data_IF_702609988531
#
_entry.id   IF_702609988531
#
_cell.length_a   1.000
_cell.length_b   1.000
_cell.length_c   1.000
_cell.angle_alpha   90.00
_cell.angle_beta   90.00
_cell.angle_gamma   90.00
#
_symmetry.space_group_name_H-M   'P 1'
#
loop_
_entity.id
_entity.type
_entity.pdbx_description
1 polymer ?
#
# COMPACT_ATOMS: atom_id res chain seq x y z
N UNK A 1 -20.39 23.57 44.61
CA UNK A 1 -20.21 24.78 44.72
C UNK A 1 -20.34 25.56 43.38
N UNK A 2 -20.79 26.24 42.61
CA UNK A 2 -20.51 27.37 42.59
C UNK A 2 -18.95 28.23 42.32
N UNK A 3 -18.92 28.47 40.64
CA UNK A 3 -19.50 29.58 39.63
C UNK A 3 -18.38 30.22 39.55
N UNK A 4 -18.40 30.69 38.23
CA UNK A 4 -18.52 32.27 37.54
C UNK A 4 -19.00 32.81 36.45
N UNK A 5 -19.39 32.51 35.12
CA UNK A 5 -19.49 33.46 34.43
C UNK A 5 -18.35 34.77 34.23
N UNK A 6 -17.94 35.04 32.96
CA UNK A 6 -17.90 36.27 32.51
C UNK A 6 -17.60 36.15 30.86
N UNK A 7 -18.78 36.99 30.81
CA UNK A 7 -19.22 37.98 29.45
C UNK A 7 -18.86 39.20 29.22
N UNK A 8 -17.75 39.33 27.88
CA UNK A 8 -17.61 40.67 27.78
C UNK A 8 -17.90 40.66 26.14
N UNK A 9 -18.61 41.24 25.72
CA UNK A 9 -19.25 41.77 24.55
C UNK A 9 -17.78 43.44 24.04
N UNK A 10 -17.68 43.72 23.08
CA UNK A 10 -17.16 45.08 23.06
C UNK A 10 -17.51 45.20 21.06
N UNK A 11 -17.89 46.24 21.24
CA UNK A 11 -18.24 46.92 19.95
C UNK A 11 -17.63 46.98 18.98
N UNK A 12 -18.39 47.33 17.41
CA UNK A 12 -17.46 47.90 16.56
C UNK A 12 -17.12 49.20 16.52
N UNK A 13 -16.16 49.24 15.11
CA UNK A 13 -15.90 50.87 15.06
C UNK A 13 -16.03 50.34 13.58
N UNK A 14 -17.19 51.02 12.58
CA UNK A 14 -17.07 50.86 11.32
C UNK A 14 -16.41 53.02 10.76
N UNK A 15 -15.11 52.74 9.95
CA UNK A 15 -14.52 53.95 9.47
C UNK A 15 -15.17 54.51 7.72
N UNK A 16 -15.48 55.47 7.61
CA UNK A 16 -16.39 55.82 6.40
C UNK A 16 -15.07 56.72 5.97
N UNK A 17 -14.89 56.40 4.76
CA UNK A 17 -13.47 56.97 4.38
C UNK A 17 -14.22 57.91 2.72
N UNK A 18 -14.30 59.29 3.19
CA UNK A 18 -14.92 60.19 1.98
C UNK A 18 -13.85 60.74 0.94
N UNK A 19 -14.69 60.13 0.04
CA UNK A 19 -14.16 60.84 -1.92
C UNK A 19 -13.90 62.49 -1.10
N UNK A 20 -12.78 62.65 -1.59
CA UNK A 20 -12.41 64.35 -2.28
C UNK A 20 -11.42 64.32 -3.57
N UNK A 21 -12.76 65.18 -4.58
CA UNK A 21 -12.20 64.76 -6.17
C UNK A 21 -11.10 66.72 -5.95
N UNK A 22 -10.46 66.07 -6.19
CA UNK A 22 -8.78 67.54 -6.86
C UNK A 22 -8.57 67.44 -8.33
N UNK A 23 -9.27 68.64 -8.70
CA UNK A 23 -8.88 68.82 -10.41
C UNK A 23 -7.63 69.97 -10.28
N UNK A 24 -6.58 69.56 -10.75
CA UNK A 24 -5.19 70.55 -10.92
C UNK A 24 -4.63 69.98 -12.42
N UNK A 25 -4.57 71.00 -13.03
CA UNK A 25 -3.62 70.96 -14.43
C UNK A 25 -2.29 70.43 -14.65
N UNK A 26 -2.36 70.26 -16.32
CA UNK A 26 -1.73 69.71 -17.08
C UNK A 26 -0.47 70.41 -17.28
N UNK A 27 1.01 70.34 -17.35
CA UNK A 27 2.18 70.34 -17.77
C UNK A 27 3.05 69.35 -18.79
N UNK A 28 3.46 69.44 -19.55
CA UNK A 28 4.21 68.84 -20.70
C UNK A 28 5.67 67.81 -20.28
N UNK A 29 5.90 67.06 -21.16
CA UNK A 29 6.53 65.84 -21.38
C UNK A 29 8.27 66.25 -21.73
N UNK A 30 9.19 64.97 -21.05
CA UNK A 30 9.85 64.75 -22.66
C UNK A 30 9.58 63.08 -21.99
N UNK A 31 9.33 62.41 -23.28
CA UNK A 31 9.50 61.02 -23.53
C UNK A 31 10.37 60.07 -22.99
N UNK A 32 10.24 59.24 -22.32
CA UNK A 32 11.28 57.62 -21.85
C UNK A 32 10.56 56.93 -22.24
N UNK A 33 10.76 55.84 -23.31
CA UNK A 33 9.78 54.57 -23.41
C UNK A 33 10.38 53.58 -22.50
N UNK A 34 9.96 53.20 -21.52
CA UNK A 34 10.10 52.14 -20.89
C UNK A 34 8.75 51.21 -20.92
N UNK A 35 8.25 50.22 -21.97
CA UNK A 35 7.63 49.59 -22.18
C UNK A 35 7.59 48.59 -21.35
N UNK A 36 6.92 48.69 -19.90
CA UNK A 36 6.77 47.89 -18.75
C UNK A 36 5.13 47.08 -18.98
N UNK A 37 5.09 46.46 -19.95
CA UNK A 37 4.02 45.40 -19.71
C UNK A 37 3.18 45.12 -18.54
N UNK A 38 1.79 45.51 -17.93
CA UNK A 38 1.37 45.19 -17.08
C UNK A 38 1.56 43.98 -17.03
N UNK A 39 2.59 43.29 -15.55
CA UNK A 39 2.11 41.86 -15.02
C UNK A 39 1.05 41.87 -14.98
N UNK A 40 -0.19 40.51 -15.38
CA UNK A 40 -1.14 39.99 -15.14
C UNK A 40 -1.07 39.66 -13.60
N UNK A 41 -2.50 39.73 -12.66
CA UNK A 41 -2.57 39.21 -11.43
C UNK A 41 -1.78 37.65 -11.95
N UNK A 42 -0.76 37.60 -11.02
CA UNK A 42 -0.30 36.12 -11.32
C UNK A 42 -0.97 35.12 -11.13
N UNK A 43 -0.67 34.05 -12.09
CA UNK A 43 -1.52 32.85 -12.44
C UNK A 43 -2.32 32.16 -10.93
N UNK A 44 -3.45 31.95 -10.95
CA UNK A 44 -4.34 31.41 -9.79
C UNK A 44 -3.06 30.14 -9.36
N UNK A 45 -2.83 29.70 -8.57
CA UNK A 45 -2.04 28.38 -8.17
C UNK A 45 -3.31 27.25 -8.13
N UNK A 46 -2.99 26.57 -8.60
CA UNK A 46 -4.02 25.01 -8.60
C UNK A 46 -3.83 24.03 -7.59
N UNK A 47 -4.56 23.98 -6.48
CA UNK A 47 -4.30 23.25 -5.10
C UNK A 47 -4.69 21.70 -5.52
N UNK A 48 -3.85 20.59 -5.17
CA UNK A 48 -4.12 19.20 -5.61
C UNK A 48 -4.14 18.33 -4.32
N UNK A 49 -4.69 17.99 -3.74
CA UNK A 49 -5.54 17.39 -2.29
C UNK A 49 -4.95 16.08 -2.78
N UNK A 50 -3.67 15.48 -2.19
CA UNK A 50 -3.39 13.84 -2.24
C UNK A 50 -3.82 13.25 -0.78
N UNK A 51 -4.62 12.00 -0.64
CA UNK A 51 -4.30 11.21 0.50
C UNK A 51 -4.26 9.75 -0.22
N UNK A 52 -3.29 9.61 1.52
CA UNK A 52 -2.33 8.52 1.28
C UNK A 52 -1.96 7.78 3.35
N UNK A 53 -2.05 6.54 2.84
CA UNK A 53 -1.78 5.67 4.07
C UNK A 53 -0.76 5.06 4.48
N UNK A 54 0.91 5.98 4.04
CA UNK A 54 1.68 5.41 4.02
C UNK A 54 2.14 5.69 5.52
N UNK A 55 2.78 4.92 6.02
CA UNK A 55 3.50 5.44 7.50
C UNK A 55 5.41 5.74 7.49
N UNK A 56 5.53 6.47 8.51
CA UNK A 56 6.94 6.54 8.72
C UNK A 56 7.76 7.22 7.44
N UNK A 57 8.73 6.71 7.42
CA UNK A 57 9.40 7.22 6.62
C UNK A 57 9.09 7.13 5.21
N UNK A 58 8.41 6.19 4.21
CA UNK A 58 7.99 6.47 3.68
C UNK A 58 6.57 7.49 3.16
N UNK A 59 5.65 8.14 4.32
CA UNK A 59 4.94 8.68 4.03
C UNK A 59 5.88 10.47 3.96
N UNK A 60 6.97 10.77 5.03
CA UNK A 60 8.39 11.85 4.96
C UNK A 60 8.51 11.55 3.45
N UNK A 61 9.08 10.56 2.68
CA UNK A 61 9.31 10.35 1.49
C UNK A 61 8.68 10.83 0.19
N UNK A 62 7.13 10.32 0.14
CA UNK A 62 6.04 10.83 -0.43
C UNK A 62 5.66 12.66 -0.36
N UNK A 63 5.77 12.63 1.09
CA UNK A 63 5.78 14.57 1.55
C UNK A 63 6.98 15.34 0.99
N UNK A 64 8.20 14.70 1.08
CA UNK A 64 9.07 15.63 -0.08
C UNK A 64 8.66 15.33 -1.46
N UNK A 65 8.76 14.79 -1.88
CA UNK A 65 8.35 14.18 -3.48
C UNK A 65 7.12 15.07 -3.85
N UNK A 66 6.26 15.38 -2.97
CA UNK A 66 5.30 15.66 -3.40
C UNK A 66 5.50 17.50 -2.93
N UNK A 67 6.23 17.98 -2.33
CA UNK A 67 7.07 19.14 -2.38
C UNK A 67 7.95 19.93 -3.39
N UNK A 68 9.23 18.81 -3.52
CA UNK A 68 9.56 18.71 -4.91
C UNK A 68 8.64 19.01 -5.85
N UNK A 69 7.51 18.33 -6.07
CA UNK A 69 7.29 18.65 -7.27
C UNK A 69 6.25 20.11 -7.32
N UNK A 70 5.92 20.68 -6.18
CA UNK A 70 5.35 21.75 -5.81
C UNK A 70 6.32 23.04 -5.98
N UNK A 71 7.36 22.99 -5.71
CA UNK A 71 8.65 23.78 -6.10
C UNK A 71 9.23 23.88 -7.20
N UNK A 72 8.79 23.34 -8.03
CA UNK A 72 9.40 23.05 -9.49
C UNK A 72 8.26 23.56 -10.42
N UNK A 73 7.21 23.21 -9.97
CA UNK A 73 5.86 23.74 -10.81
C UNK A 73 5.25 24.46 -9.94
N UNK A 74 5.22 25.54 -10.08
CA UNK A 74 5.19 27.06 -9.08
C UNK A 74 3.74 27.46 -9.00
N UNK A 75 3.01 26.68 -10.15
CA UNK A 75 1.10 26.90 -10.82
C UNK A 75 0.47 25.88 -10.45
N UNK A 76 0.96 24.87 -9.49
CA UNK A 76 0.58 23.79 -9.03
C UNK A 76 1.13 23.87 -7.69
N UNK A 77 0.03 23.60 -6.42
CA UNK A 77 0.48 22.63 -5.28
C UNK A 77 0.04 21.78 -4.60
N UNK A 78 1.07 20.48 -4.39
CA UNK A 78 0.29 19.31 -3.77
C UNK A 78 0.16 19.42 -2.01
N UNK A 79 -0.84 19.18 -1.71
CA UNK A 79 -1.15 19.26 -0.43
C UNK A 79 -1.65 17.47 -0.11
N UNK A 80 -0.48 17.00 0.88
CA UNK A 80 -0.84 15.62 1.07
C UNK A 80 -1.53 15.51 2.68
N UNK A 81 -2.08 14.34 2.59
CA UNK A 81 -2.65 14.17 4.24
C UNK A 81 -2.66 12.26 4.42
N UNK A 82 -2.18 12.50 5.25
CA UNK A 82 -2.15 10.91 5.88
C UNK A 82 -3.15 10.54 6.61
N UNK A 83 -4.07 9.36 5.79
CA UNK A 83 -5.27 8.76 6.82
C UNK A 83 -4.97 7.14 6.96
N UNK A 84 -5.05 6.60 8.46
CA UNK A 84 -4.67 5.50 8.36
C UNK A 84 -5.89 4.44 7.54
N UNK A 85 -4.74 3.63 7.42
CA UNK A 85 -5.10 2.05 6.48
C UNK A 85 -6.64 1.58 6.95
N UNK A 86 -7.17 1.57 8.19
CA UNK A 86 -8.14 1.34 8.86
C UNK A 86 -9.35 1.68 8.44
N UNK A 87 -9.01 3.45 8.06
CA UNK A 87 -9.87 4.16 8.04
C UNK A 87 -10.25 4.60 6.74
N UNK A 88 -9.12 4.45 5.89
CA UNK A 88 -9.33 5.27 4.50
C UNK A 88 -10.79 4.90 3.73
N UNK A 89 -10.80 3.48 3.46
CA UNK A 89 -12.26 3.68 2.48
C UNK A 89 -13.44 4.23 3.49
N UNK A 90 -13.25 4.42 4.92
CA UNK A 90 -14.65 4.48 5.13
C UNK A 90 -15.19 6.11 4.95
N UNK A 91 -13.32 6.75 5.41
CA UNK A 91 -13.30 8.38 5.07
C UNK A 91 -13.46 8.52 3.41
N UNK A 92 -12.97 8.22 2.64
CA UNK A 92 -13.77 7.99 1.12
C UNK A 92 -15.33 8.45 0.86
N UNK A 93 -15.66 6.95 1.56
CA UNK A 93 -17.28 6.71 1.28
C UNK A 93 -18.06 7.94 1.84
N UNK A 94 -17.55 8.52 2.95
CA UNK A 94 -18.07 9.15 4.23
C UNK A 94 -18.02 11.05 3.02
N UNK A 95 -16.60 11.07 2.28
CA UNK A 95 -16.27 12.08 1.52
C UNK A 95 -16.44 12.19 0.18
N UNK A 96 -17.40 11.03 -0.03
CA UNK A 96 -18.32 11.20 -1.51
C UNK A 96 -19.87 11.55 -1.35
N UNK A 97 -20.36 11.12 -0.22
CA UNK A 97 -21.75 11.75 0.01
C UNK A 97 -21.51 12.98 0.62
N UNK A 98 -20.31 13.54 1.26
CA UNK A 98 -20.13 15.09 1.22
C UNK A 98 -19.69 16.12 0.26
N UNK A 99 -19.41 15.24 -0.67
CA UNK A 99 -18.49 15.81 -1.73
C UNK A 99 -17.33 16.66 -1.51
N UNK A 100 -16.47 15.96 -0.89
CA UNK A 100 -15.11 16.87 -0.22
C UNK A 100 -14.12 15.47 -0.41
N UNK A 101 -14.19 14.73 -1.32
CA UNK A 101 -13.26 14.07 -2.47
C UNK A 101 -11.94 14.55 -2.20
N UNK A 102 -10.67 14.49 -1.97
CA UNK A 102 -9.43 14.48 -2.47
C UNK A 102 -9.39 14.27 -4.13
N UNK A 103 -8.48 15.53 -4.98
CA UNK A 103 -8.23 15.14 -6.27
C UNK A 103 -7.20 13.69 -6.19
N UNK A 104 -6.37 13.14 -5.43
CA UNK A 104 -6.15 12.03 -5.60
C UNK A 104 -5.95 11.37 -4.39
N UNK A 105 -6.77 9.80 -4.15
CA UNK A 105 -6.28 8.90 -3.16
C UNK A 105 -5.36 7.70 -3.81
N UNK A 106 -4.40 8.12 -2.73
CA UNK A 106 -3.59 6.65 -3.08
C UNK A 106 -3.82 5.75 -1.63
N UNK A 107 -4.31 4.42 -2.34
CA UNK A 107 -4.66 2.99 -1.84
C UNK A 107 -4.45 1.78 -2.42
N UNK A 108 -4.64 0.81 -1.35
CA UNK A 108 -4.35 -0.66 -1.94
C UNK A 108 -5.14 -1.16 -3.23
N UNK A 109 -4.20 -1.69 -3.88
CA UNK A 109 -4.57 -1.96 -5.29
C UNK A 109 -6.36 -1.98 -5.71
N UNK A 110 -6.21 -3.59 -4.73
CA UNK A 110 -7.79 -4.11 -4.17
C UNK A 110 -8.79 -3.20 -4.46
N UNK A 111 -8.81 -1.78 -3.87
CA UNK A 111 -9.74 -1.42 -3.42
C UNK A 111 -10.32 -0.27 -4.42
N UNK A 112 -9.66 -0.03 -5.91
CA UNK A 112 -10.13 0.47 -6.79
C UNK A 112 -11.42 -0.16 -7.80
N UNK A 113 -11.97 -1.63 -7.54
CA UNK A 113 -13.01 -1.41 -8.33
C UNK A 113 -14.15 -0.58 -6.84
N UNK A 114 -14.15 -1.00 -5.98
CA UNK A 114 -14.64 -0.56 -4.40
C UNK A 114 -14.85 1.35 -4.87
N UNK A 115 -13.67 1.90 -5.16
CA UNK A 115 -14.01 3.42 -4.75
C UNK A 115 -14.03 3.45 -6.03
N UNK A 116 -14.18 3.06 -7.54
CA UNK A 116 -14.72 3.56 -8.21
C UNK A 116 -16.29 3.39 -8.77
N UNK A 117 -16.74 2.67 -7.73
CA UNK A 117 -18.43 2.29 -7.22
C UNK A 117 -19.15 3.60 -6.41
N UNK A 118 -18.06 4.58 -5.82
CA UNK A 118 -18.86 5.92 -5.72
C UNK A 118 -18.86 7.24 -6.98
N UNK A 119 -18.37 6.50 -8.22
CA UNK A 119 -19.28 6.81 -9.65
C UNK A 119 -18.38 8.53 -9.66
N UNK A 120 -16.87 8.65 -9.52
CA UNK A 120 -16.11 10.16 -9.38
C UNK A 120 -14.95 9.53 -9.87
N UNK A 121 -14.08 8.97 -10.16
CA UNK A 121 -12.90 8.26 -10.73
C UNK A 121 -13.02 9.13 -12.40
N UNK A 122 -12.02 9.72 -12.75
CA UNK A 122 -11.77 10.06 -14.27
C UNK A 122 -10.94 9.63 -14.62
N UNK A 123 -11.26 9.35 -15.91
CA UNK A 123 -10.35 8.65 -17.22
C UNK A 123 -9.00 9.26 -17.73
N UNK A 124 -7.86 8.43 -17.18
CA UNK A 124 -6.58 8.72 -17.39
C UNK A 124 -5.97 8.60 -18.14
N UNK A 125 -6.82 7.67 -19.54
CA UNK A 125 -6.38 7.20 -21.01
C UNK A 125 -5.84 8.34 -21.52
N UNK A 126 -6.61 9.36 -21.63
CA UNK A 126 -6.20 10.89 -22.70
C UNK A 126 -5.75 12.02 -21.62
N UNK A 127 -5.47 11.56 -20.38
CA UNK A 127 -5.05 12.18 -19.06
C UNK A 127 -3.21 12.68 -19.44
N UNK A 128 -2.96 10.98 -19.10
CA UNK A 128 -1.26 10.32 -19.00
C UNK A 128 -1.19 10.63 -20.57
N UNK A 129 0.43 10.63 -21.01
CA UNK A 129 1.00 10.12 -21.90
C UNK A 129 0.86 9.10 -22.24
N UNK A 130 0.59 8.12 -23.09
CA UNK A 130 0.51 7.12 -23.86
C UNK A 130 2.21 6.01 -23.27
N UNK A 131 3.24 6.57 -23.37
CA UNK A 131 4.34 6.35 -23.40
C UNK A 131 4.65 5.60 -21.79
N UNK A 132 4.36 6.87 -20.64
CA UNK A 132 4.10 6.59 -19.51
C UNK A 132 3.32 5.37 -18.95
N UNK A 133 1.80 5.43 -19.41
CA UNK A 133 0.84 4.07 -19.46
C UNK A 133 1.70 3.10 -20.47
N UNK A 134 2.65 2.78 -21.23
CA UNK A 134 3.09 2.32 -21.79
C UNK A 134 4.13 1.45 -20.67
N UNK A 135 4.86 1.86 -20.18
CA UNK A 135 5.90 1.70 -19.51
C UNK A 135 5.53 0.93 -17.83
N UNK A 136 3.86 0.82 -17.55
CA UNK A 136 3.69 0.77 -16.12
C UNK A 136 3.74 -1.05 -16.55
N UNK A 137 3.99 -1.71 -15.67
CA UNK A 137 3.85 -3.24 -14.99
C UNK A 137 1.99 -3.49 -15.65
N UNK A 138 2.08 -4.35 -16.54
CA UNK A 138 0.64 -4.42 -16.85
C UNK A 138 -0.15 -5.17 -16.09
N UNK A 139 0.25 -6.19 -15.20
CA UNK A 139 -0.06 -6.78 -14.22
C UNK A 139 -0.82 -5.89 -13.19
N UNK A 140 0.11 -4.98 -12.99
CA UNK A 140 -0.39 -3.84 -11.75
C UNK A 140 -1.32 -2.79 -12.70
N UNK A 141 -1.45 -2.53 -13.58
CA UNK A 141 -1.99 -1.68 -14.67
C UNK A 141 -3.44 -2.14 -14.70
N UNK A 142 -3.72 -3.86 -14.60
CA UNK A 142 -5.05 -4.02 -14.99
C UNK A 142 -5.86 -3.94 -13.82
N UNK A 143 -5.92 -3.53 -12.54
CA UNK A 143 -6.37 -3.02 -11.26
C UNK A 143 -6.58 -1.59 -11.36
N UNK A 144 -6.77 -0.86 -12.68
CA UNK A 144 -7.26 0.40 -12.43
C UNK A 144 -7.72 0.63 -14.12
N UNK A 145 -7.87 -0.79 -14.72
CA UNK A 145 -8.92 -0.73 -15.91
C UNK A 145 -10.23 -1.62 -15.17
N UNK A 146 -11.49 -0.46 -15.58
CA UNK A 146 -12.48 -0.55 -15.12
C UNK A 146 -13.23 -0.42 -16.60
N UNK A 147 -14.50 -1.10 -16.74
CA UNK A 147 -15.06 -0.38 -17.81
C UNK A 147 -14.96 0.16 -18.79
N UNK A 148 -13.13 -0.56 -19.62
CA UNK A 148 -12.62 0.24 -20.48
C UNK A 148 -11.36 1.68 -20.78
N UNK A 149 -11.85 1.96 -19.38
CA UNK A 149 -10.93 3.03 -18.81
C UNK A 149 -9.83 2.87 -17.48
N UNK A 150 -8.78 4.23 -18.06
CA UNK A 150 -8.27 3.70 -16.87
C UNK A 150 -8.29 4.91 -15.60
N UNK A 151 -8.57 4.06 -14.43
CA UNK A 151 -9.12 5.00 -13.91
C UNK A 151 -8.30 5.42 -12.23
N UNK A 152 -7.10 4.50 -12.99
CA UNK A 152 -5.94 4.45 -11.31
C UNK A 152 -4.85 4.11 -11.99
N UNK A 153 -3.39 4.65 -11.51
CA UNK A 153 -2.02 3.86 -11.77
C UNK A 153 -1.32 3.29 -10.76
N UNK A 154 -0.39 2.27 -11.09
CA UNK A 154 0.07 2.01 -9.70
C UNK A 154 1.21 2.85 -9.23
N UNK A 155 1.64 3.80 -8.44
CA UNK A 155 2.42 4.39 -7.83
C UNK A 155 3.60 3.06 -6.90
N UNK A 156 3.28 2.38 -6.36
CA UNK A 156 4.33 1.67 -6.36
C UNK A 156 3.58 -0.03 -6.01
N UNK A 157 4.63 -0.72 -6.15
CA UNK A 157 4.79 -2.46 -6.02
C UNK A 157 5.05 -3.09 -4.85
N UNK A 158 4.63 -3.76 -4.87
CA UNK A 158 5.71 -4.78 -3.22
C UNK A 158 4.40 -6.50 -3.42
N UNK A 159 5.63 -7.17 -2.66
CA UNK A 159 5.43 -8.79 -2.30
C UNK A 159 6.16 -8.93 -0.49
N UNK A 160 5.21 -10.06 -0.56
CA UNK A 160 5.54 -10.82 0.84
C UNK A 160 7.12 -11.56 0.72
N UNK A 161 8.03 -11.65 1.66
CA UNK A 161 9.25 -12.63 1.68
C UNK A 161 9.39 -12.69 3.21
N UNK A 162 10.29 -14.26 3.24
CA UNK A 162 10.94 -14.45 4.59
C UNK A 162 11.70 -13.60 5.01
N UNK A 163 11.15 -12.94 6.00
CA UNK A 163 11.84 -12.33 7.18
C UNK A 163 12.56 -12.56 7.70
N UNK A 164 13.83 -12.26 8.73
CA UNK A 164 14.60 -13.67 9.56
C UNK A 164 15.39 -12.47 10.74
N UNK A 165 15.29 -12.83 11.86
CA UNK A 165 16.39 -11.97 12.86
C UNK A 165 17.80 -13.58 13.17
N UNK A 166 18.33 -12.50 12.70
CA UNK A 166 19.79 -13.20 12.50
C UNK A 166 20.43 -13.44 13.72
N UNK A 167 19.87 -12.27 14.48
CA UNK A 167 20.96 -12.37 15.84
C UNK A 167 20.05 -14.01 16.80
N UNK A 168 18.48 -13.96 16.76
CA UNK A 168 17.92 -15.43 17.22
C UNK A 168 18.27 -16.56 16.73
N UNK A 169 18.65 -16.24 15.25
CA UNK A 169 19.42 -17.59 14.66
C UNK A 169 20.94 -18.11 15.26
N UNK A 170 21.06 -16.88 15.44
CA UNK A 170 22.82 -16.99 15.81
C UNK A 170 22.64 -18.05 17.27
N UNK A 171 22.00 -17.03 18.21
CA UNK A 171 21.43 -17.70 19.46
C UNK A 171 21.00 -18.98 19.78
N UNK A 172 19.94 -19.22 18.44
CA UNK A 172 19.65 -21.11 18.09
C UNK A 172 20.68 -21.73 17.93
N UNK A 173 21.79 -21.47 17.11
CA UNK A 173 22.39 -22.45 17.09
C UNK A 173 22.48 -22.50 15.07
N UNK A 174 21.62 -21.82 15.03
CA UNK A 174 21.71 -22.10 12.92
C UNK A 174 22.42 -20.94 12.40
N UNK A 175 22.14 -21.37 10.81
CA UNK A 175 23.61 -20.62 10.76
C UNK A 175 22.56 -19.22 9.78
N UNK A 176 23.13 -17.77 9.84
CA UNK A 176 22.16 -16.65 9.82
C UNK A 176 22.36 -16.64 8.01
N UNK A 177 22.97 -16.85 7.40
CA UNK A 177 23.31 -17.05 5.64
C UNK A 177 22.80 -18.39 5.25
N UNK A 178 21.68 -18.94 6.26
CA UNK A 178 21.45 -20.25 5.17
C UNK A 178 20.03 -19.96 5.82
N UNK A 179 18.79 -18.98 5.63
CA UNK A 179 17.93 -19.44 5.77
C UNK A 179 17.07 -20.19 4.89
N UNK A 180 15.48 -21.02 5.78
CA UNK A 180 14.30 -21.70 5.04
C UNK A 180 14.20 -21.67 3.90
N UNK A 181 14.42 -22.81 3.12
CA UNK A 181 13.47 -22.52 1.61
C UNK A 181 12.12 -23.53 1.49
N UNK A 182 12.12 -24.10 2.55
CA UNK A 182 10.83 -25.21 2.73
C UNK A 182 9.98 -24.80 3.83
N UNK A 183 8.79 -25.16 3.77
CA UNK A 183 7.88 -25.41 4.90
C UNK A 183 8.53 -26.18 6.27
N UNK A 184 9.14 -27.60 5.99
CA UNK A 184 9.53 -28.43 6.23
C UNK A 184 10.96 -27.92 7.49
N UNK A 185 11.77 -27.23 6.69
CA UNK A 185 12.79 -26.20 6.88
C UNK A 185 12.32 -25.02 8.00
N UNK A 186 11.59 -24.70 7.24
CA UNK A 186 10.57 -23.11 8.18
C UNK A 186 10.25 -24.00 9.79
N UNK A 187 9.33 -24.96 9.74
CA UNK A 187 9.16 -25.75 11.39
C UNK A 187 10.29 -25.95 12.17
N UNK A 188 11.59 -26.35 11.05
CA UNK A 188 12.68 -26.83 11.80
C UNK A 188 13.63 -25.78 12.82
N UNK A 189 13.58 -24.55 12.01
CA UNK A 189 14.38 -23.46 12.19
C UNK A 189 13.42 -22.94 13.40
N UNK A 190 11.99 -22.93 13.28
CA UNK A 190 11.29 -22.36 14.41
C UNK A 190 11.30 -23.01 15.63
N UNK A 191 11.04 -24.27 15.52
CA UNK A 191 11.34 -25.12 16.64
C UNK A 191 12.93 -24.96 17.17
N UNK A 192 13.44 -24.73 16.41
CA UNK A 192 15.17 -24.65 17.35
C UNK A 192 15.10 -23.48 18.03
N UNK A 193 14.49 -22.33 17.45
CA UNK A 193 14.65 -21.05 17.57
C UNK A 193 13.87 -21.24 19.02
N UNK A 194 12.53 -21.43 18.88
CA UNK A 194 11.31 -21.57 20.40
C UNK A 194 12.41 -22.26 21.62
N UNK A 195 13.00 -23.79 21.18
CA UNK A 195 13.78 -24.44 22.21
C UNK A 195 14.59 -23.50 23.29
N UNK A 196 15.53 -23.12 22.14
CA UNK A 196 16.78 -22.45 22.94
C UNK A 196 17.25 -21.07 23.20
N UNK A 197 16.10 -20.20 22.62
CA UNK A 197 15.35 -18.84 23.16
C UNK A 197 14.49 -18.41 23.81
N UNK A 198 13.48 -19.44 23.78
CA UNK A 198 11.90 -19.53 24.74
C UNK A 198 10.71 -18.30 23.68
N UNK A 199 11.55 -17.76 22.54
CA UNK A 199 10.43 -16.72 21.84
C UNK A 199 9.87 -17.87 20.80
N UNK A 200 8.76 -16.91 20.44
CA UNK A 200 8.14 -18.08 18.81
C UNK A 200 9.30 -17.80 17.88
N UNK A 201 9.38 -18.73 16.85
CA UNK A 201 10.35 -19.32 15.94
C UNK A 201 9.84 -17.86 14.54
N UNK A 202 8.33 -18.39 14.86
CA UNK A 202 7.91 -17.69 13.40
C UNK A 202 6.37 -16.60 13.63
N UNK A 203 6.25 -15.86 13.37
CA UNK A 203 4.94 -14.91 13.24
C UNK A 203 4.19 -14.84 12.39
N UNK A 204 2.65 -15.60 12.91
CA UNK A 204 1.50 -15.66 12.21
C UNK A 204 0.75 -14.57 12.25
N UNK A 205 0.13 -14.20 11.12
CA UNK A 205 -1.30 -13.52 10.92
C UNK A 205 -2.32 -14.46 11.60
N UNK A 206 -2.92 -14.55 12.78
CA UNK A 206 -3.69 -15.53 13.07
C UNK A 206 -5.05 -14.95 13.37
N UNK A 207 -5.30 -13.56 13.59
CA UNK A 207 -6.50 -12.83 13.77
C UNK A 207 -7.02 -12.12 12.72
N UNK A 208 -8.16 -12.36 12.20
CA UNK A 208 -9.00 -11.65 11.30
C UNK A 208 -8.97 -10.10 11.52
N UNK A 209 -8.85 -9.59 12.63
CA UNK A 209 -9.07 -8.20 12.85
C UNK A 209 -10.79 -7.51 12.27
N UNK A 210 -10.52 -6.20 12.13
CA UNK A 210 -11.45 -5.52 11.25
C UNK A 210 -11.88 -5.95 10.12
N UNK A 211 -10.93 -6.38 8.76
CA UNK A 211 -10.80 -6.26 7.96
C UNK A 211 -10.19 -7.60 7.37
N UNK A 212 -9.99 -8.66 7.98
CA UNK A 212 -9.62 -9.46 7.16
C UNK A 212 -8.39 -9.96 6.97
N UNK A 213 -7.85 -8.64 6.40
CA UNK A 213 -6.86 -8.25 4.83
C UNK A 213 -5.57 -9.39 5.43
N UNK A 214 -4.91 -8.80 6.74
CA UNK A 214 -3.53 -8.96 7.63
C UNK A 214 -3.65 -10.70 7.32
N UNK A 215 -4.40 -11.64 7.64
CA UNK A 215 -4.48 -12.83 7.89
C UNK A 215 -4.42 -13.42 6.00
N UNK A 216 -5.66 -13.13 5.35
CA UNK A 216 -6.12 -13.27 4.04
C UNK A 216 -4.68 -13.09 3.64
N UNK A 217 -4.35 -12.12 3.25
CA UNK A 217 -3.04 -11.64 2.55
C UNK A 217 -1.89 -12.53 2.55
N UNK A 218 -1.60 -12.78 4.18
CA UNK A 218 -0.55 -13.86 4.31
C UNK A 218 -0.73 -15.02 4.04
N UNK A 219 -2.17 -15.62 4.32
CA UNK A 219 -2.67 -16.93 4.01
C UNK A 219 -2.50 -17.37 2.40
N UNK A 220 -3.15 -16.30 1.66
CA UNK A 220 -2.81 -16.67 0.10
C UNK A 220 -1.76 -17.04 -0.19
N UNK A 221 -0.30 -16.47 -0.10
CA UNK A 221 0.59 -17.16 -0.31
C UNK A 221 1.09 -18.64 0.04
N UNK A 222 1.06 -19.08 1.27
CA UNK A 222 0.77 -20.34 0.86
C UNK A 222 -0.16 -20.87 0.84
N UNK A 223 -1.20 -20.84 0.27
CA UNK A 223 -2.21 -21.54 -0.70
C UNK A 223 -2.01 -21.57 -1.89
N UNK A 224 -1.42 -20.43 -2.47
CA UNK A 224 -0.90 -20.59 -4.39
C UNK A 224 0.29 -21.47 -4.22
N UNK A 225 1.51 -21.56 -3.21
CA UNK A 225 2.54 -22.19 -2.77
C UNK A 225 2.20 -24.05 -2.50
N UNK A 226 0.78 -24.33 -2.46
CA UNK A 226 0.42 -25.82 -2.09
C UNK A 226 0.00 -25.98 -3.58
N UNK A 227 -0.46 -24.99 -4.22
CA UNK A 227 -1.10 -24.82 -5.81
C UNK A 227 -2.75 -24.91 -5.64
N UNK A 228 -3.32 -24.30 -4.47
CA UNK A 228 -4.54 -24.16 -4.87
C UNK A 228 -4.85 -22.60 -5.39
N UNK A 229 -5.68 -22.42 -5.42
CA UNK A 229 -6.58 -20.81 -6.00
C UNK A 229 -7.45 -19.67 -4.63
N UNK A 230 -7.66 -19.14 -4.76
CA UNK A 230 -8.19 -18.83 -3.51
C UNK A 230 -10.07 -18.41 -4.40
N UNK A 231 -10.13 -17.72 -5.10
CA UNK A 231 -11.41 -17.56 -6.26
C UNK A 231 -11.32 -18.42 -7.26
N UNK A 232 -12.01 -18.47 -8.00
CA UNK A 232 -11.78 -19.40 -9.61
C UNK A 232 -11.60 -18.33 -10.26
N UNK A 233 -11.39 -18.49 -11.62
CA UNK A 233 -10.80 -17.16 -12.58
C UNK A 233 -11.54 -16.06 -12.58
N UNK A 234 -13.21 -15.99 -12.78
CA UNK A 234 -14.22 -15.27 -13.10
C UNK A 234 -14.85 -14.42 -11.72
N UNK A 235 -13.79 -15.06 -10.69
CA UNK A 235 -14.27 -14.20 -9.06
C UNK A 235 -15.78 -14.44 -8.73
N UNK A 236 -16.48 -15.46 -9.50
CA UNK A 236 -17.86 -16.24 -9.18
C UNK A 236 -17.93 -16.86 -7.93
N UNK A 237 -16.85 -17.56 -7.59
CA UNK A 237 -17.08 -19.07 -6.54
C UNK A 237 -15.83 -18.67 -6.02
N UNK A 238 -15.28 -19.25 -4.32
CA UNK A 238 -14.44 -19.70 -3.70
C UNK A 238 -13.77 -20.85 -4.23
N UNK A 239 -12.45 -21.23 -4.69
CA UNK A 239 -11.68 -22.05 -4.83
C UNK A 239 -10.74 -22.68 -3.91
N UNK A 240 -10.77 -22.21 -3.15
CA UNK A 240 -9.64 -22.76 -1.86
C UNK A 240 -10.07 -24.04 -1.19
N UNK A 241 -10.66 -24.44 -1.21
CA UNK A 241 -11.22 -25.73 -0.17
C UNK A 241 -11.23 -26.45 -1.14
N UNK A 242 -9.78 -26.99 -1.08
CA UNK A 242 -8.98 -28.24 -1.84
C UNK A 242 -8.16 -29.33 -1.17
N UNK A 243 -7.62 -30.18 -1.56
CA UNK A 243 -6.35 -31.03 -0.65
C UNK A 243 -5.38 -30.01 -0.29
N UNK A 244 -4.97 -29.06 -1.78
CA UNK A 244 -4.08 -27.82 -1.89
C UNK A 244 -4.34 -26.97 -0.17
N UNK A 245 -5.44 -26.28 -0.59
CA UNK A 245 -5.86 -25.69 0.45
C UNK A 245 -5.62 -26.03 1.73
N UNK A 246 -6.81 -27.33 1.80
CA UNK A 246 -6.38 -27.93 2.96
C UNK A 246 -4.95 -28.14 3.48
N UNK A 247 -4.05 -28.45 2.71
CA UNK A 247 -2.50 -28.43 3.40
C UNK A 247 -2.04 -27.73 4.15
N UNK A 248 -2.46 -26.14 3.28
CA UNK A 248 -2.19 -24.62 3.61
C UNK A 248 -2.54 -24.36 5.00
N UNK A 249 -3.54 -24.52 5.47
CA UNK A 249 -4.33 -24.30 6.46
C UNK A 249 -3.14 -25.28 7.62
N UNK A 250 -3.18 -26.81 7.46
CA UNK A 250 -2.46 -27.40 8.28
C UNK A 250 -1.68 -27.17 8.54
N UNK A 251 -0.16 -26.74 7.73
CA UNK A 251 0.36 -26.41 7.99
C UNK A 251 0.76 -25.35 8.83
N UNK A 252 -0.32 -23.91 8.76
CA UNK A 252 -0.45 -22.79 9.89
C UNK A 252 -0.57 -23.48 10.89
N UNK A 253 -1.88 -24.29 11.34
CA UNK A 253 -2.41 -24.93 11.90
C UNK A 253 -1.22 -25.77 13.06
N UNK A 254 0.01 -26.37 12.31
CA UNK A 254 1.17 -27.05 13.00
C UNK A 254 1.85 -26.56 13.27
N UNK A 255 2.41 -25.02 12.70
CA UNK A 255 2.78 -24.08 13.52
C UNK A 255 2.66 -23.69 14.93
N UNK A 256 1.05 -23.63 15.14
CA UNK A 256 0.67 -23.03 16.24
C UNK A 256 1.08 -24.23 16.75
N UNK A 257 0.47 -25.87 16.95
CA UNK A 257 0.59 -27.25 17.76
C UNK A 257 1.75 -27.16 18.09
N UNK A 258 3.09 -27.00 17.16
CA UNK A 258 4.50 -27.11 17.91
C UNK A 258 5.07 -25.73 18.31
N UNK A 259 3.94 -24.90 18.56
CA UNK A 259 4.69 -24.00 19.74
C UNK A 259 5.48 -23.00 18.79
N UNK A 260 6.01 -23.22 17.65
CA UNK A 260 6.99 -22.32 16.60
C UNK A 260 5.75 -21.09 16.61
N UNK A 261 4.85 -21.05 16.12
CA UNK A 261 4.34 -19.22 16.50
C UNK A 261 2.70 -19.81 17.66
N UNK A 262 2.50 -18.63 18.41
CA UNK A 262 1.88 -18.71 18.76
C UNK A 262 -0.24 -17.83 18.71
N UNK A 263 -0.29 -18.33 19.24
CA UNK A 263 -1.78 -17.94 18.51
C UNK A 263 -2.70 -16.60 19.30
N UNK A 264 -1.68 -15.39 18.89
CA UNK A 264 -1.52 -14.07 19.24
C UNK A 264 -2.05 -13.21 18.42
N UNK A 265 -1.69 -11.76 18.66
CA UNK A 265 -1.63 -10.73 17.81
C UNK A 265 -0.65 -10.20 17.40
N UNK A 266 -0.81 -10.14 15.97
CA UNK A 266 0.82 -9.98 14.96
C UNK A 266 1.52 -8.70 15.87
N UNK A 267 3.10 -8.93 15.32
CA UNK A 267 3.50 -7.94 15.77
C UNK A 267 5.18 -8.02 16.92
N UNK A 268 5.33 -9.61 17.09
CA UNK A 268 6.51 -10.36 18.08
C UNK A 268 7.78 -9.98 17.15
N UNK A 269 7.79 -10.09 15.73
CA UNK A 269 9.08 -10.02 15.14
C UNK A 269 9.36 -8.69 14.87
N UNK A 270 8.55 -7.85 14.64
CA UNK A 270 8.47 -6.50 14.47
C UNK A 270 9.91 -5.62 15.45
N UNK A 271 9.01 -6.04 16.66
CA UNK A 271 10.03 -5.88 17.94
C UNK A 271 11.16 -6.79 18.41
N UNK A 272 11.73 -7.85 17.51
CA UNK A 272 12.67 -8.19 17.76
C UNK A 272 12.49 -9.43 18.58
N UNK A 273 11.17 -9.81 19.02
CA UNK A 273 10.95 -11.07 19.76
C UNK A 273 10.68 -12.07 19.48
N UNK A 274 10.50 -12.18 17.95
CA UNK A 274 10.42 -13.32 17.21
C UNK A 274 11.54 -13.89 16.25
N UNK A 275 11.19 -14.91 15.77
CA UNK A 275 12.58 -15.12 15.26
C UNK A 275 12.56 -15.06 13.53
N UNK A 276 11.39 -14.94 12.75
CA UNK A 276 10.81 -14.70 11.40
C UNK A 276 9.72 -14.35 11.70
N UNK A 277 9.16 -13.78 9.88
CA UNK A 277 8.03 -13.63 9.46
C UNK A 277 7.77 -13.60 8.01
N UNK A 278 6.59 -13.55 7.45
CA UNK A 278 6.09 -13.44 6.08
C UNK A 278 6.06 -11.94 6.57
N UNK A 279 7.07 -10.91 5.84
CA UNK A 279 6.97 -9.84 5.75
C UNK A 279 7.43 -9.13 4.34
N UNK A 280 6.82 -7.52 4.13
CA UNK A 280 6.44 -6.85 2.84
C UNK A 280 8.02 -5.75 3.09
N UNK A 281 8.37 -5.76 1.01
CA UNK A 281 9.46 -5.10 0.96
C UNK A 281 9.49 -3.53 1.74
N UNK A 282 8.25 -2.98 2.66
CA UNK A 282 8.28 -1.42 2.42
C UNK A 282 8.51 -1.51 4.09
N UNK A 283 8.75 -2.30 4.76
CA UNK A 283 9.83 -3.15 5.97
C UNK A 283 11.23 -2.92 6.00
N UNK A 284 11.65 -2.93 4.50
CA UNK A 284 13.63 -3.10 4.52
C UNK A 284 13.42 -1.07 4.25
N UNK A 285 12.04 -0.62 3.65
CA UNK A 285 12.41 1.32 3.99
C UNK A 285 12.58 1.61 4.91
N UNK A 286 11.60 1.69 6.00
CA UNK A 286 10.70 2.21 6.96
C UNK A 286 12.26 1.48 8.13
N UNK A 287 12.74 0.04 8.02
CA UNK A 287 13.76 0.02 8.87
C UNK A 287 15.04 0.21 9.00
N UNK A 288 15.66 0.88 7.23
CA UNK A 288 16.83 1.23 6.57
C UNK A 288 17.93 2.06 8.10
N UNK A 289 17.27 3.37 8.03
CA UNK A 289 18.37 4.06 8.71
C UNK A 289 18.27 3.54 9.98
N UNK A 290 17.73 2.35 11.03
CA UNK A 290 17.85 2.59 12.30
C UNK A 290 16.99 1.02 12.48
N UNK A 291 17.73 -0.37 11.89
CA UNK A 291 16.97 -1.42 12.05
C UNK A 291 17.06 -1.72 13.49
N UNK A 292 15.82 -2.84 13.84
CA UNK A 292 15.72 -2.72 14.87
C UNK A 292 16.24 -3.54 15.62
N UNK A 293 16.85 -5.07 14.64
CA UNK A 293 17.52 -6.02 15.12
C UNK A 293 18.59 -6.25 13.67
N UNK A 294 19.18 -6.90 13.67
CA UNK A 294 20.09 -7.63 12.91
C UNK A 294 18.53 -8.72 11.89
N UNK A 295 18.45 -8.18 10.95
CA UNK A 295 17.50 -8.92 9.93
C UNK A 295 18.35 -9.57 8.69
N UNK A 296 18.00 -10.37 8.23
CA UNK A 296 18.31 -10.62 6.77
C UNK A 296 16.53 -10.76 6.00
N UNK A 297 16.71 -11.23 4.46
CA UNK A 297 15.60 -11.39 3.78
C UNK A 297 15.71 -12.65 3.06
N UNK A 298 14.96 -13.55 2.38
CA UNK A 298 15.01 -14.57 1.73
C UNK A 298 13.90 -14.72 0.98
N UNK A 299 13.34 -15.52 -0.14
CA UNK A 299 12.07 -15.73 -0.84
C UNK A 299 11.32 -16.69 0.11
N UNK A 300 9.97 -16.04 -0.21
CA UNK A 300 9.13 -17.29 0.65
C UNK A 300 9.12 -19.07 0.67
N UNK A 301 9.51 -19.03 1.83
CA UNK A 301 9.47 -21.19 2.31
C UNK A 301 8.37 -21.46 1.07
N UNK A 302 8.38 -22.46 0.89
CA UNK A 302 7.13 -23.11 0.12
C UNK A 302 7.36 -24.92 0.12
N UNK A 303 6.37 -25.36 0.15
CA UNK A 303 6.81 -27.24 0.38
C UNK A 303 7.30 -27.36 -0.52
N UNK A 304 8.02 -28.52 -0.27
CA UNK A 304 9.00 -29.33 -1.52
C UNK A 304 8.51 -29.98 -2.65
N UNK A 305 7.66 -30.34 -3.09
CA UNK A 305 6.77 -30.77 -3.74
C UNK A 305 5.80 -29.64 -4.40
N UNK A 306 5.38 -28.31 -3.90
CA UNK A 306 4.99 -27.57 -4.09
C UNK A 306 5.65 -26.68 -5.14
N UNK A 307 5.40 -25.64 -5.44
CA UNK A 307 5.85 -23.80 -5.91
C UNK A 307 6.18 -23.04 -5.52
N UNK A 308 7.35 -22.51 -6.31
CA UNK A 308 7.65 -21.06 -5.66
C UNK A 308 6.24 -19.86 -5.71
N UNK A 309 5.88 -19.09 -5.08
CA UNK A 309 4.52 -18.28 -4.97
C UNK A 309 4.66 -17.44 -3.93
N UNK A 310 4.40 -15.61 -4.03
CA UNK A 310 4.15 -14.44 -3.33
C UNK A 310 2.68 -13.77 -4.01
N UNK A 311 2.43 -12.72 -3.01
CA UNK A 311 1.36 -12.05 -3.64
C UNK A 311 1.50 -10.94 -4.55
N UNK A 312 1.01 -10.45 -5.49
CA UNK A 312 1.48 -9.26 -5.75
C UNK A 312 0.20 -7.73 -5.46
N UNK A 313 0.88 -7.09 -4.32
CA UNK A 313 0.75 -5.93 -3.84
C UNK A 313 1.01 -4.40 -4.25
N UNK A 314 0.89 -3.89 -3.57
CA UNK A 314 1.03 -2.21 -4.19
C UNK A 314 -0.47 -0.86 -4.18
N UNK A 315 0.03 -0.07 -3.57
CA UNK A 315 -0.69 1.39 -4.39
C UNK A 315 -1.34 1.59 -5.50
N UNK A 316 -2.43 2.34 -5.61
CA UNK A 316 -3.19 2.78 -7.05
C UNK A 316 -3.25 4.47 -6.56
N UNK A 317 -3.33 5.16 -7.40
CA UNK A 317 -3.31 6.62 -7.68
C UNK A 317 -4.83 7.12 -8.26
N UNK A 318 -5.24 6.56 -7.26
CA UNK A 318 -6.86 6.69 -8.14
C UNK A 318 -7.47 8.74 -8.13
N UNK A 319 -7.53 9.14 -8.83
CA UNK A 319 -7.96 10.44 -9.43
C UNK A 319 -9.39 10.60 -9.48
N UNK A 320 -9.83 11.30 -8.84
CA UNK A 320 -11.09 12.09 -8.70
C UNK A 320 -11.32 13.27 -9.65
N UNK A 321 -12.65 12.86 -10.39
CA UNK A 321 -12.87 14.16 -11.44
C UNK A 321 -13.93 15.03 -10.55
N UNK A 322 -13.01 15.84 -9.91
CA UNK A 322 -13.58 17.26 -9.14
C UNK A 322 -13.77 18.40 -9.74
N UNK A 323 -12.46 18.54 -10.34
CA UNK A 323 -12.62 19.97 -11.64
C UNK A 323 -11.70 19.66 -12.84
N UNK A 324 -11.99 20.26 -13.79
CA UNK A 324 -10.94 19.78 -15.05
C UNK A 324 -9.46 20.58 -14.70
N UNK A 325 -9.35 21.13 -14.06
CA UNK A 325 -7.95 22.43 -13.70
C UNK A 325 -7.44 21.45 -12.86
N UNK A 326 -7.85 20.85 -11.51
CA UNK A 326 -7.27 19.94 -10.73
C UNK A 326 -6.85 18.55 -11.13
N UNK A 327 -7.97 18.42 -12.28
CA UNK A 327 -8.38 16.85 -12.55
C UNK A 327 -6.69 16.24 -13.61
N UNK A 328 -6.84 17.67 -13.97
CA UNK A 328 -5.40 17.93 -15.09
C UNK A 328 -4.30 17.93 -14.31
N UNK A 329 -4.14 18.75 -13.24
CA UNK A 329 -2.83 19.01 -12.33
C UNK A 329 -2.72 17.61 -11.70
N UNK A 330 -3.37 17.08 -11.44
CA UNK A 330 -2.99 15.42 -11.03
C UNK A 330 -2.77 14.33 -11.33
N UNK A 331 -3.23 14.56 -12.55
CA UNK A 331 -2.80 13.81 -14.03
C UNK A 331 -0.90 14.20 -14.52
N UNK A 332 -0.85 15.50 -14.07
CA UNK A 332 0.78 16.08 -14.28
C UNK A 332 1.56 15.75 -13.43
N UNK A 333 1.10 15.67 -12.19
CA UNK A 333 1.87 15.01 -11.15
C UNK A 333 2.18 14.01 -11.18
N UNK A 334 1.27 12.78 -11.01
CA UNK A 334 1.44 11.37 -11.80
C UNK A 334 2.35 11.02 -12.98
N UNK A 335 1.82 11.91 -13.69
CA UNK A 335 3.09 11.42 -14.77
C UNK A 335 4.73 11.65 -14.28
N UNK A 336 4.42 13.07 -13.70
CA UNK A 336 5.93 13.29 -13.12
C UNK A 336 6.57 12.32 -12.48
N UNK A 337 5.62 11.72 -11.04
CA UNK A 337 6.07 10.52 -10.32
C UNK A 337 6.60 9.30 -11.03
N UNK A 338 6.09 9.25 -12.23
CA UNK A 338 6.21 7.68 -12.94
C UNK A 338 7.66 8.08 -13.83
N UNK A 339 8.36 8.71 -13.93
CA UNK A 339 9.39 9.36 -14.68
C UNK A 339 10.20 8.32 -13.92
N UNK A 340 11.45 8.02 -14.87
CA UNK A 340 12.12 6.89 -14.36
C UNK A 340 13.36 7.45 -13.07
N UNK A 341 13.24 8.65 -13.05
CA UNK A 341 13.78 8.89 -11.94
C UNK A 341 13.45 9.32 -10.57
N UNK A 342 11.90 9.25 -10.52
CA UNK A 342 11.19 9.73 -9.35
C UNK A 342 11.09 8.25 -8.90
N UNK A 343 10.79 7.30 -10.24
CA UNK A 343 10.16 5.57 -9.41
C UNK A 343 11.49 4.89 -8.95
N UNK A 344 13.15 5.11 -9.51
CA UNK A 344 14.09 5.09 -8.86
C UNK A 344 13.78 5.53 -7.34
N UNK A 345 14.29 7.07 -7.30
CA UNK A 345 14.38 7.17 -6.12
C UNK A 345 13.54 7.15 -5.07
N UNK A 346 12.22 7.04 -5.36
CA UNK A 346 11.01 6.40 -4.35
C UNK A 346 11.30 5.05 -4.14
N UNK A 347 11.49 3.86 -5.52
CA UNK A 347 11.77 3.21 -4.74
C UNK A 347 13.40 2.27 -3.77
N UNK A 348 14.16 3.36 -4.27
CA UNK A 348 15.61 3.39 -3.17
C UNK A 348 15.37 3.69 -2.01
N UNK A 349 14.35 4.39 -1.74
CA UNK A 349 14.26 5.20 -0.48
C UNK A 349 13.13 4.53 0.74
N UNK A 350 12.05 3.84 -0.12
CA UNK A 350 11.04 3.46 0.68
C UNK A 350 10.83 1.90 0.59
N UNK A 351 11.98 0.97 0.02
CA UNK A 351 11.82 -0.26 -0.61
C UNK A 351 10.54 -1.16 -1.22
N UNK A 352 9.99 -0.11 -1.05
CA UNK A 352 8.73 -0.45 -2.49
C UNK A 352 9.32 -1.13 -3.79
N UNK A 353 8.47 -1.75 -4.50
CA UNK A 353 9.34 -2.19 -5.63
C UNK A 353 8.86 -1.08 -6.82
N UNK A 354 10.27 -0.82 -7.98
CA UNK A 354 9.27 -0.33 -9.40
C UNK A 354 8.41 -0.87 -10.07
N UNK A 355 7.28 0.13 -10.07
CA UNK A 355 6.25 0.14 -11.33
C UNK A 355 6.73 0.69 -12.66
N UNK A 356 7.39 0.46 -13.14
CA UNK A 356 7.96 0.89 -14.34
C UNK A 356 8.97 0.29 -15.02
N UNK A 357 8.28 -0.67 -16.03
CA UNK A 357 9.45 -1.57 -16.79
C UNK A 357 10.89 -1.28 -17.10
N UNK A 358 11.19 0.37 -17.28
CA UNK A 358 12.13 1.00 -17.60
C UNK A 358 13.07 1.26 -16.32
N UNK A 359 12.72 1.14 -15.03
CA UNK A 359 13.13 0.82 -13.92
C UNK A 359 13.19 -0.35 -13.14
N UNK A 360 12.83 -1.27 -13.25
CA UNK A 360 12.18 -2.80 -12.67
C UNK A 360 13.58 -3.57 -13.86
N UNK A 361 13.27 -3.06 -14.69
CA UNK A 361 14.50 -4.18 -15.83
C UNK A 361 15.84 -3.31 -15.32
N UNK A 362 15.88 -2.44 -15.29
CA UNK A 362 16.83 -1.84 -15.73
C UNK A 362 18.47 -2.60 -14.67
N UNK A 363 19.36 -2.80 -15.80
CA UNK A 363 20.90 -3.09 -14.65
C UNK A 363 20.93 -2.11 -13.56
N UNK A 364 20.66 -1.19 -13.58
CA UNK A 364 21.53 0.11 -13.16
C UNK A 364 21.07 -0.01 -11.45
N UNK A 365 18.98 -0.37 -11.53
CA UNK A 365 18.77 -0.73 -10.07
C UNK A 365 18.85 -2.05 -9.52
N UNK A 366 19.07 -3.37 -10.39
CA UNK A 366 19.52 -3.97 -9.83
C UNK A 366 20.98 -4.40 -9.26
N UNK A 367 22.06 -3.82 -9.80
CA UNK A 367 23.23 -3.29 -9.56
C UNK A 367 22.79 -2.70 -8.04
N UNK A 368 21.85 -1.42 -7.95
CA UNK A 368 22.09 -1.07 -6.35
C UNK A 368 21.39 -1.63 -5.23
N UNK A 369 20.43 -2.27 -5.43
CA UNK A 369 19.97 -3.47 -4.92
C UNK A 369 20.90 -4.70 -4.46
N UNK A 370 22.02 -5.12 -4.94
CA UNK A 370 22.77 -5.92 -4.60
C UNK A 370 24.01 -5.48 -4.13
N UNK A 371 24.18 -4.29 -4.54
CA UNK A 371 25.44 -3.19 -3.69
C UNK A 371 25.20 -2.42 -2.24
N UNK A 372 24.00 -2.06 -2.07
CA UNK A 372 23.46 -1.09 -1.26
C UNK A 372 22.20 -1.29 -0.31
N UNK A 373 21.46 -2.27 -0.57
CA UNK A 373 20.39 -3.10 -0.24
C UNK A 373 19.67 -4.01 -0.72
N UNK A 374 21.06 -5.29 -0.28
CA UNK A 374 20.40 -6.82 -0.55
C UNK A 374 19.55 -7.35 -0.06
N UNK A 375 18.92 -7.05 1.02
CA UNK A 375 17.70 -7.28 1.77
C UNK A 375 16.60 -7.18 0.70
N UNK A 376 16.67 -6.44 -0.14
CA UNK A 376 15.35 -6.11 -1.41
C UNK A 376 15.54 -7.17 -2.38
N UNK A 377 16.50 -7.82 -2.87
CA UNK A 377 16.75 -8.90 -3.76
C UNK A 377 15.82 -9.99 -3.91
N UNK A 378 15.48 -11.12 -2.91
CA UNK A 378 14.45 -11.69 -2.53
C UNK A 378 13.38 -11.17 -3.15
N UNK A 379 12.67 -10.19 -3.01
CA UNK A 379 11.44 -9.74 -3.25
C UNK A 379 11.51 -9.11 -4.80
N UNK A 380 12.73 -8.58 -5.22
CA UNK A 380 12.79 -8.36 -7.11
C UNK A 380 12.85 -9.53 -7.53
N UNK A 381 13.38 -10.43 -7.66
CA UNK A 381 13.74 -11.83 -7.45
C UNK A 381 12.27 -12.63 -7.49
N UNK A 382 11.85 -12.57 -6.56
CA UNK A 382 10.18 -13.41 -6.66
C UNK A 382 8.94 -12.76 -7.09
N UNK A 383 9.13 -11.03 -7.97
CA UNK A 383 8.03 -10.94 -9.07
C UNK A 383 7.26 -11.17 -9.78
N UNK A 384 8.27 -12.13 -10.03
CA UNK A 384 8.01 -13.06 -10.93
C UNK A 384 7.57 -14.61 -10.71
N UNK A 385 7.44 -15.11 -9.61
CA UNK A 385 5.88 -15.89 -9.01
C UNK A 385 5.12 -15.38 -8.33
N UNK A 386 4.52 -13.80 -8.44
CA UNK A 386 3.55 -12.75 -8.22
C UNK A 386 2.49 -13.13 -8.92
N UNK A 387 1.43 -13.52 -7.81
CA UNK A 387 -0.17 -13.66 -8.09
C UNK A 387 -0.31 -12.41 -7.76
N UNK A 388 -1.22 -12.15 -8.62
CA UNK A 388 -2.45 -11.11 -8.25
C UNK A 388 -3.97 -11.48 -7.14
N UNK A 389 -4.00 -10.62 -6.16
CA UNK A 389 -5.32 -10.83 -5.62
C UNK A 389 -6.62 -10.62 -6.95
N UNK A 390 -7.94 -10.94 -6.16
CA UNK A 390 -8.94 -10.60 -6.87
C UNK A 390 -9.37 -9.09 -7.19
N UNK A 391 -9.44 -9.62 -8.33
CA UNK A 391 -10.33 -7.84 -8.79
C UNK A 391 -11.37 -7.85 -8.89
N UNK A 392 -12.31 -7.39 -7.66
CA UNK A 392 -13.85 -7.19 -7.72
C UNK A 392 -14.14 -6.92 -6.36
N UNK A 393 -14.94 -5.50 -6.63
CA UNK A 393 -15.53 -4.41 -5.43
C UNK A 393 -15.83 -5.66 -3.68
N UNK A 394 -16.14 -6.80 -4.18
CA UNK A 394 -16.57 -7.53 -3.70
C UNK A 394 -15.01 -8.08 -2.33
N UNK A 395 -13.67 -7.68 -2.70
CA UNK A 395 -12.60 -8.59 -2.37
C UNK A 395 -12.51 -7.96 -0.97
N UNK A 396 -13.05 -6.53 -0.54
CA UNK A 396 -12.47 -6.54 1.27
C UNK A 396 -13.91 -7.38 1.83
N UNK A 397 -15.24 -7.72 1.68
CA UNK A 397 -16.11 -8.54 2.38
C UNK A 397 -15.53 -10.08 2.14
N UNK A 398 -15.16 -10.54 0.95
CA UNK A 398 -14.56 -11.68 0.90
C UNK A 398 -13.56 -12.11 1.69
N UNK A 399 -12.54 -11.04 1.74
CA UNK A 399 -11.15 -11.63 2.94
C UNK A 399 -11.93 -11.56 4.03
N UNK A 400 -12.60 -10.47 5.06
CA UNK A 400 -13.22 -10.62 6.08
C UNK A 400 -13.56 -11.98 6.61
N UNK A 401 -14.60 -12.47 5.52
CA UNK A 401 -15.72 -13.27 5.52
C UNK A 401 -14.45 -14.88 5.44
N UNK A 402 -13.34 -14.92 4.75
CA UNK A 402 -12.93 -16.42 4.68
C UNK A 402 -11.78 -15.98 5.98
N UNK A 403 -11.09 -14.67 6.60
CA UNK A 403 -10.41 -14.75 7.27
C UNK A 403 -11.36 -15.18 8.66
N UNK A 404 -12.11 -14.87 9.58
CA UNK A 404 -13.19 -15.19 10.15
C UNK A 404 -13.15 -16.53 10.56
N UNK A 405 -13.02 -17.59 9.16
CA UNK A 405 -13.43 -18.88 9.13
C UNK A 405 -12.20 -19.54 9.48
N UNK A 406 -11.32 -19.37 8.78
CA UNK A 406 -9.47 -19.65 8.97
C UNK A 406 -9.30 -19.43 10.69
N UNK A 407 -9.61 -17.92 10.83
CA UNK A 407 -9.25 -18.04 12.29
C UNK A 407 -9.31 -19.19 13.38
N UNK A 408 -10.97 -19.59 13.33
CA UNK A 408 -11.18 -20.21 14.22
C UNK A 408 -10.45 -21.93 14.51
N UNK A 409 -10.29 -22.05 12.67
CA UNK A 409 -9.33 -23.47 13.15
C UNK A 409 -7.47 -23.41 13.50
N UNK A 410 -7.17 -21.54 13.62
CA UNK A 410 -6.37 -21.25 14.10
C UNK A 410 -6.26 -21.62 15.96
N UNK A 411 -7.33 -21.16 16.21
CA UNK A 411 -7.46 -21.02 17.42
C UNK A 411 -7.88 -22.11 18.02
N UNK A 412 -7.73 -23.42 17.32
CA UNK A 412 -8.80 -24.76 17.80
C UNK A 412 -10.13 -24.74 17.74
N UNK A 413 -11.00 -24.02 17.63
CA UNK A 413 -12.63 -24.28 17.44
C UNK A 413 -12.61 -24.66 17.17
N UNK A 414 -12.05 -25.00 15.51
CA UNK A 414 -12.55 -26.03 14.18
C UNK A 414 -11.44 -26.73 13.73
N UNK A 415 -11.88 -27.80 13.30
CA UNK A 415 -10.77 -28.33 12.13
C UNK A 415 -10.84 -28.04 10.97
N UNK A 416 -9.47 -27.91 10.02
CA UNK A 416 -8.97 -27.36 9.00
C UNK A 416 -10.06 -27.63 8.17
N UNK A 417 -11.18 -29.02 8.12
CA UNK A 417 -12.23 -29.24 7.04
C UNK A 417 -13.51 -28.29 6.96
N UNK A 418 -13.55 -28.43 8.94
CA UNK A 418 -14.96 -27.09 8.78
C UNK A 418 -14.45 -26.23 8.35
N UNK A 419 -13.65 -25.41 8.71
CA UNK A 419 -12.68 -23.89 8.41
C UNK A 419 -13.05 -23.59 7.29
N UNK A 420 -12.39 -24.48 6.67
CA UNK A 420 -12.33 -24.39 5.04
C UNK A 420 -14.16 -24.37 4.43
N UNK A 421 -15.00 -25.75 4.85
CA UNK A 421 -16.17 -25.80 3.86
C UNK A 421 -16.81 -24.41 4.85
N UNK A 422 -16.57 -23.66 5.98
CA UNK A 422 -17.31 -22.50 6.49
C UNK A 422 -17.05 -21.29 5.82
N UNK A 423 -15.77 -21.23 5.81
CA UNK A 423 -15.43 -20.00 4.75
C UNK A 423 -15.69 -20.24 3.16
N UNK A 424 -15.96 -21.47 2.53
CA UNK A 424 -16.32 -21.56 0.99
C UNK A 424 -18.04 -20.94 0.82
N UNK A 425 -18.69 -21.40 1.99
CA UNK A 425 -19.97 -20.86 2.51
C UNK A 425 -20.31 -19.81 2.35
N UNK A 426 -19.32 -19.03 3.02
CA UNK A 426 -19.35 -17.74 3.55
C UNK A 426 -18.91 -16.76 2.38
N UNK A 427 -18.28 -17.13 1.77
CA UNK A 427 -17.55 -16.31 0.80
C UNK A 427 -18.33 -16.55 -0.64
N UNK A 428 -19.16 -17.80 -0.90
CA UNK A 428 -19.76 -18.09 -1.60
C UNK A 428 -20.98 -17.15 -1.58
N UNK A 429 -21.28 -17.00 -0.30
CA UNK A 429 -23.01 -16.18 0.39
C UNK A 429 -22.70 -14.31 0.43
N UNK A 430 -21.52 -14.02 0.16
CA UNK A 430 -20.80 -12.62 -0.42
C UNK A 430 -20.69 -12.50 -1.44
N UNK A 431 -20.57 -13.04 -2.47
CA UNK A 431 -20.42 -12.99 -3.87
C UNK A 431 -21.81 -13.01 -4.21
N UNK A 432 -22.48 -13.85 -4.31
CA UNK A 432 -24.04 -13.85 -4.47
C UNK A 432 -25.01 -12.99 -3.91
N UNK A 433 -24.63 -12.01 -3.08
CA UNK A 433 -25.52 -10.94 -2.58
C UNK A 433 -24.81 -9.27 -3.32
N UNK A 434 -23.96 -9.72 -3.79
CA UNK A 434 -22.69 -8.89 -4.32
C UNK A 434 -22.91 -8.01 -5.16
#
# INVERSE_FOLDING_TARGET
>A
MQSKKLVSALAGTVVLVLLASGCGKAATSPSGNTSGQPKGPPAAVTEVVVWHYWDGANADTFDAMAKEYSASHQHVQISTSNVPNSDFLTKLRASATSRTLPDIAIGDLVWVPQVEQLGTLADLTGLLPAATLADINPALTSFGKIGGKQVSVPVSANNLAYLYNKTLFKEAGLDPDKPPTTWEELMAAGKQIRKETGKPGYDLYTQAGDSGEGLTWNFQVSLWQAGAEFLNADNTAAAFNTPQGKRALQFWVDLIDAGVSPYAKWGEFEKGQGGSAQEGSWMVGIWAPDPPFDFGAAKAPYPGDGRPATNLGGEQAMVFDNADDRTRAAADFLDWFLQPEQVTKWSQTTGMLPVTGSVANSGAYLEWVKASEPRLLPFVEQMADAHARPNTPLYPKISLAFAQQVERALAGEATVDEALAAAERAVNDVIARG
#
